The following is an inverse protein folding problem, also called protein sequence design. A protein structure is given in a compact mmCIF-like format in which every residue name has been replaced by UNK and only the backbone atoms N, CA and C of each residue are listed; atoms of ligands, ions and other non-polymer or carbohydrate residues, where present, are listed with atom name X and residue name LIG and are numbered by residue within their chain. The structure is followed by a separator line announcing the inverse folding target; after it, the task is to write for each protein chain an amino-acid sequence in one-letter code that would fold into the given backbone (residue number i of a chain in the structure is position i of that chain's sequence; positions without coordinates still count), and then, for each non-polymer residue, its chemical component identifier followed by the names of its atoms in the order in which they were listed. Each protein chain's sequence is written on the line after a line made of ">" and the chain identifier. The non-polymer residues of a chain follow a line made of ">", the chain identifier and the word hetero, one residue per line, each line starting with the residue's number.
data_IF_562275912992
#
_entry.id   IF_562275912992
#
_cell.length_a   1.000
_cell.length_b   1.000
_cell.length_c   1.000
_cell.angle_alpha   90.00
_cell.angle_beta   90.00
_cell.angle_gamma   90.00
#
_symmetry.space_group_name_H-M   'P 1'
#
loop_
_entity.id
_entity.type
_entity.pdbx_description
1 polymer ?
#
# COMPACT_ATOMS: atom_id res chain seq x y z
N UNK A 1 -30.16 -7.18 6.07
CA UNK A 1 -29.19 -9.02 6.41
C UNK A 1 -27.92 -8.85 5.93
N UNK A 2 -27.10 -9.13 6.08
CA UNK A 2 -25.84 -9.56 5.33
C UNK A 2 -25.63 -10.99 4.83
N UNK A 3 -25.55 -11.17 3.25
CA UNK A 3 -25.95 -12.62 2.98
C UNK A 3 -24.21 -13.20 2.97
N UNK A 4 -24.47 -14.80 3.29
CA UNK A 4 -23.17 -15.17 3.73
C UNK A 4 -23.59 -16.56 2.78
N UNK A 5 -22.23 -16.68 1.63
CA UNK A 5 -22.00 -17.81 0.84
C UNK A 5 -20.54 -18.65 1.54
N UNK A 6 -21.17 -19.44 1.59
CA UNK A 6 -20.03 -20.65 2.12
C UNK A 6 -20.44 -21.78 0.83
N UNK A 7 -18.90 -21.80 0.58
CA UNK A 7 -18.48 -22.69 -0.72
C UNK A 7 -17.20 -22.64 -1.04
N UNK A 8 -16.45 -24.07 -1.32
CA UNK A 8 -15.03 -24.58 -1.35
C UNK A 8 -14.54 -24.23 -2.96
N UNK A 9 -15.33 -24.24 -3.57
CA UNK A 9 -14.59 -23.48 -4.83
C UNK A 9 -16.18 -23.22 -5.70
N UNK A 10 -15.33 -21.63 -6.62
CA UNK A 10 -15.93 -21.29 -7.70
C UNK A 10 -15.58 -21.92 -8.98
N UNK A 11 -16.79 -22.77 -9.88
CA UNK A 11 -16.59 -23.26 -10.94
C UNK A 11 -17.52 -22.03 -12.11
N UNK A 12 -16.98 -22.36 -13.15
CA UNK A 12 -17.28 -21.20 -14.31
C UNK A 12 -17.27 -22.87 -15.22
N UNK A 13 -18.26 -22.67 -16.04
CA UNK A 13 -18.88 -23.36 -17.11
C UNK A 13 -17.57 -24.10 -18.45
N UNK A 14 -17.17 -22.88 -18.57
CA UNK A 14 -15.62 -23.33 -19.18
C UNK A 14 -14.23 -23.15 -19.41
N UNK A 15 -14.02 -22.20 -18.16
CA UNK A 15 -13.01 -21.74 -17.33
C UNK A 15 -12.56 -22.39 -16.26
N UNK A 16 -13.40 -23.64 -15.81
CA UNK A 16 -12.44 -24.61 -14.78
C UNK A 16 -12.69 -23.66 -13.18
N UNK A 17 -12.69 -24.66 -12.42
CA UNK A 17 -13.08 -24.53 -11.18
C UNK A 17 -11.63 -23.78 -10.30
N UNK A 18 -12.05 -22.68 -9.19
CA UNK A 18 -11.29 -22.31 -8.69
C UNK A 18 -11.25 -22.14 -7.52
N UNK A 19 -10.48 -22.76 -5.86
CA UNK A 19 -10.84 -23.15 -5.00
C UNK A 19 -10.93 -21.55 -4.18
N UNK A 20 -12.25 -21.43 -3.22
CA UNK A 20 -12.15 -20.27 -2.74
C UNK A 20 -11.58 -19.79 -1.72
N UNK A 21 -10.52 -20.01 -1.26
CA UNK A 21 -8.92 -20.05 -0.35
C UNK A 21 -8.32 -19.31 -1.50
N UNK A 22 -8.29 -19.18 -2.87
CA UNK A 22 -7.75 -18.21 -3.72
C UNK A 22 -8.31 -17.19 -3.73
N UNK A 23 -9.29 -16.71 -4.16
CA UNK A 23 -10.67 -15.61 -3.92
C UNK A 23 -9.88 -14.92 -2.80
N UNK A 24 -10.05 -15.44 -1.49
CA UNK A 24 -9.85 -15.21 -0.49
C UNK A 24 -8.49 -14.11 0.01
N UNK A 25 -7.43 -15.09 -0.30
CA UNK A 25 -5.84 -15.10 -0.05
C UNK A 25 -5.68 -13.67 -1.07
N UNK A 26 -6.03 -14.61 -2.80
CA UNK A 26 -5.42 -13.53 -3.73
C UNK A 26 -6.47 -12.39 -3.88
N UNK A 27 -7.46 -11.91 -3.09
CA UNK A 27 -8.13 -10.39 -3.00
C UNK A 27 -7.16 -9.62 -2.53
N UNK A 28 -7.54 -8.16 -3.26
CA UNK A 28 -6.91 -7.20 -2.37
C UNK A 28 -7.61 -6.74 -0.77
N UNK A 29 -7.02 -6.56 -0.06
CA UNK A 29 -7.48 -6.19 1.50
C UNK A 29 -7.80 -5.04 2.04
N UNK A 30 -6.42 -4.07 0.84
CA UNK A 30 -6.31 -2.70 1.40
C UNK A 30 -5.93 -2.58 -0.10
N UNK A 31 -6.19 -0.75 -0.35
CA UNK A 31 -5.67 -0.25 -1.20
C UNK A 31 -6.26 1.04 -1.20
N UNK A 32 -5.24 2.09 -1.61
CA UNK A 32 -5.54 3.57 -1.58
C UNK A 32 -4.40 3.77 -2.80
N UNK A 33 -4.92 5.44 -3.46
CA UNK A 33 -4.54 6.31 -4.54
C UNK A 33 -4.65 7.48 -3.33
N UNK A 34 -3.47 7.89 -2.75
CA UNK A 34 -2.95 9.39 -2.65
C UNK A 34 -2.23 10.05 -3.26
N UNK A 35 -3.36 11.18 -3.18
CA UNK A 35 -2.44 12.66 -3.85
C UNK A 35 -1.96 13.43 -2.84
N UNK A 36 -0.26 13.37 -3.24
CA UNK A 36 0.59 13.65 -2.35
C UNK A 36 1.07 15.23 -2.82
N UNK A 37 0.79 15.62 -4.61
CA UNK A 37 1.08 17.49 -4.35
C UNK A 37 -0.15 18.05 -3.97
N UNK A 38 -1.25 17.76 -2.82
CA UNK A 38 -1.55 18.52 -2.51
C UNK A 38 -0.99 19.21 -1.08
N UNK A 39 -1.67 20.06 -0.43
CA UNK A 39 -0.77 20.60 0.66
C UNK A 39 -2.19 20.08 1.25
N UNK A 40 -3.12 19.57 1.33
CA UNK A 40 -3.57 18.90 1.98
C UNK A 40 -3.78 17.36 1.43
N UNK A 41 -3.15 16.33 2.03
CA UNK A 41 -3.15 15.08 2.01
C UNK A 41 -4.50 14.96 1.65
N UNK A 42 -4.83 14.26 0.55
CA UNK A 42 -5.83 13.30 0.23
C UNK A 42 -6.01 11.93 0.05
N UNK A 43 -6.46 10.97 0.41
CA UNK A 43 -6.85 9.68 -0.01
C UNK A 43 -8.01 10.25 -1.04
N UNK A 44 -7.82 9.41 -2.67
CA UNK A 44 -9.06 9.99 -3.45
C UNK A 44 -9.43 8.78 -3.91
N UNK A 45 -8.92 7.95 -3.52
CA UNK A 45 -9.83 6.20 -3.54
C UNK A 45 -9.34 5.10 -2.94
N UNK A 46 -9.98 4.57 -1.82
CA UNK A 46 -9.18 3.63 -0.98
C UNK A 46 -10.59 2.28 -0.61
N UNK A 47 -9.93 1.45 -0.40
CA UNK A 47 -10.65 0.51 0.37
C UNK A 47 -9.89 -0.28 1.77
N UNK A 48 -10.62 -0.15 2.84
CA UNK A 48 -10.14 -0.99 4.44
C UNK A 48 -8.92 0.13 4.57
N UNK A 49 -8.86 1.20 4.52
CA UNK A 49 -8.16 2.60 4.97
C UNK A 49 -9.24 3.53 5.83
N UNK A 50 -9.18 3.89 7.35
CA UNK A 50 -9.54 4.68 7.68
C UNK A 50 -9.45 5.73 7.83
N UNK A 51 -7.88 6.10 7.50
CA UNK A 51 -7.17 7.21 7.26
C UNK A 51 -5.59 7.44 7.05
N UNK A 52 -5.16 8.76 6.10
CA UNK A 52 -3.56 8.60 5.66
C UNK A 52 -3.02 9.77 6.34
N UNK A 53 -1.87 9.88 6.80
CA UNK A 53 -0.99 10.95 7.48
C UNK A 53 0.15 11.26 6.37
N UNK A 54 0.55 12.16 6.31
CA UNK A 54 1.92 13.16 5.93
C UNK A 54 2.97 13.06 7.09
N UNK A 55 3.81 12.52 6.93
CA UNK A 55 4.49 12.10 7.94
C UNK A 55 6.43 12.60 7.38
N UNK A 56 5.69 13.67 6.48
CA UNK A 56 7.14 14.69 5.77
C UNK A 56 7.42 14.04 4.16
N UNK A 57 8.52 14.89 3.70
CA UNK A 57 8.48 14.15 1.87
C UNK A 57 8.40 13.25 1.67
N UNK A 58 7.54 12.35 0.56
CA UNK A 58 7.30 11.42 0.56
C UNK A 58 7.00 9.89 1.72
N UNK A 59 6.90 10.59 2.66
CA UNK A 59 6.37 9.64 4.27
C UNK A 59 5.08 9.48 4.38
N UNK A 60 4.29 8.01 4.32
CA UNK A 60 2.72 8.40 4.62
C UNK A 60 2.46 6.82 5.58
N UNK A 61 1.71 7.39 6.16
CA UNK A 61 0.72 6.02 7.09
C UNK A 61 -0.80 6.30 6.47
N UNK A 62 -0.56 5.02 6.36
CA UNK A 62 -2.17 4.54 5.97
C UNK A 62 -2.73 3.57 7.30
N UNK A 63 -3.74 4.08 7.76
CA UNK A 63 -4.27 3.12 9.22
C UNK A 63 -5.57 2.23 8.67
N UNK A 64 -5.76 1.05 8.56
CA UNK A 64 -6.61 0.36 8.38
C UNK A 64 -8.15 0.06 9.22
N UNK A 65 -9.35 0.68 8.47
CA UNK A 65 -10.47 0.05 9.00
C UNK A 65 -10.74 -1.30 9.71
N UNK A 66 -10.25 -2.18 9.13
CA UNK A 66 -10.25 -3.43 9.75
C UNK A 66 -8.78 -4.20 9.58
N UNK A 67 -8.41 -4.63 10.71
CA UNK A 67 -6.53 -4.40 10.93
C UNK A 67 -6.70 -6.21 10.05
N UNK A 68 -5.68 -6.38 9.68
CA UNK A 68 -4.86 -7.50 8.89
C UNK A 68 -4.46 -8.57 10.25
N UNK A 69 -4.58 -9.76 9.96
CA UNK A 69 -4.35 -10.92 10.83
C UNK A 69 -3.40 -11.02 11.45
N UNK A 70 -1.86 -10.70 10.43
CA UNK A 70 -0.93 -10.61 10.54
C UNK A 70 -0.22 -9.44 9.80
N UNK A 71 1.53 -9.27 10.60
CA UNK A 71 2.10 -7.95 10.01
C UNK A 71 2.62 -8.39 8.71
N UNK A 72 2.77 -9.71 8.25
CA UNK A 72 3.34 -10.20 7.34
C UNK A 72 2.08 -10.37 5.65
N UNK A 73 1.74 -9.80 5.41
CA UNK A 73 1.08 -9.23 4.20
C UNK A 73 1.86 -8.50 2.77
N UNK A 74 1.95 -8.99 1.63
CA UNK A 74 2.36 -8.31 0.58
C UNK A 74 1.79 -6.97 0.16
N UNK A 75 2.87 -6.04 -0.30
CA UNK A 75 2.13 -5.09 -0.91
C UNK A 75 2.69 -5.00 -2.26
N UNK A 76 1.92 -4.61 -2.79
CA UNK A 76 2.47 -3.39 -4.54
C UNK A 76 2.22 -2.02 -4.50
N UNK A 77 3.25 -1.36 -4.76
CA UNK A 77 2.95 -0.26 -4.68
C UNK A 77 3.87 0.76 -5.84
N UNK A 78 3.05 1.93 -6.59
CA UNK A 78 3.62 2.31 -7.69
C UNK A 78 3.20 4.24 -7.36
N UNK A 79 4.64 4.83 -7.89
CA UNK A 79 4.00 6.36 -7.71
C UNK A 79 3.98 6.57 -9.22
N UNK A 80 3.24 7.62 -9.37
CA UNK A 80 3.00 8.25 -10.97
C UNK A 80 3.22 10.04 -10.70
N UNK A 81 4.30 10.34 -11.88
CA UNK A 81 4.60 11.59 -11.78
C UNK A 81 5.19 12.79 -10.81
N UNK A 82 6.64 13.27 -10.97
CA UNK A 82 7.06 14.40 -10.54
C UNK A 82 7.83 15.09 -11.51
N UNK A 83 7.79 15.95 -11.95
CA UNK A 83 8.56 16.66 -13.25
C UNK A 83 9.84 17.39 -12.74
N UNK A 84 10.73 17.16 -12.26
CA UNK A 84 12.07 17.31 -11.68
C UNK A 84 12.71 16.41 -12.79
N UNK A 85 13.56 16.92 -13.51
CA UNK A 85 14.51 16.47 -14.97
C UNK A 85 15.78 15.61 -14.19
N UNK A 86 15.89 15.74 -12.75
CA UNK A 86 17.68 15.64 -12.40
C UNK A 86 16.94 13.85 -11.92
N UNK A 87 16.11 13.53 -11.80
CA UNK A 87 16.06 12.10 -10.69
C UNK A 87 16.17 11.04 -11.43
N UNK A 88 16.68 10.52 -11.32
CA UNK A 88 17.42 9.18 -12.27
C UNK A 88 16.66 7.95 -11.93
N UNK A 89 16.10 7.94 -10.39
CA UNK A 89 15.74 6.38 -10.47
C UNK A 89 14.60 6.75 -8.65
N UNK A 90 13.56 6.20 -9.12
CA UNK A 90 12.53 6.50 -7.81
C UNK A 90 11.83 5.29 -7.59
N UNK A 91 12.16 5.05 -6.55
CA UNK A 91 11.79 3.91 -5.55
C UNK A 91 10.48 3.72 -4.49
N UNK A 92 9.45 3.46 -4.86
CA UNK A 92 8.37 3.08 -3.76
C UNK A 92 8.39 1.92 -3.20
N UNK A 93 8.58 2.49 -1.85
CA UNK A 93 8.62 0.64 -0.99
C UNK A 93 7.92 0.88 0.57
N UNK A 94 7.88 -0.02 0.82
CA UNK A 94 7.23 -0.01 2.00
C UNK A 94 8.13 0.23 3.15
N UNK A 95 7.31 1.25 3.81
CA UNK A 95 8.56 1.66 5.24
C UNK A 95 8.17 0.39 6.31
N UNK A 96 9.79 -0.14 6.15
CA UNK A 96 10.45 -1.10 7.01
C UNK A 96 11.04 -0.13 7.95
N UNK A 97 10.96 -0.05 9.19
CA UNK A 97 11.27 0.86 9.87
C UNK A 97 12.50 1.92 9.41
N UNK A 98 13.14 2.78 10.03
CA UNK A 98 14.12 3.84 9.67
C UNK A 98 15.28 2.89 10.04
N UNK A 99 16.14 2.87 9.26
CA UNK A 99 17.93 2.17 9.09
C UNK A 99 18.01 2.63 11.03
N UNK A 100 18.29 2.81 11.86
CA UNK A 100 18.52 3.18 12.35
C UNK A 100 17.81 2.35 14.28
N UNK A 101 18.41 1.84 14.62
CA UNK A 101 17.75 0.33 15.25
C UNK A 101 16.84 0.95 16.48
N UNK A 102 16.02 1.68 15.88
CA UNK A 102 14.84 1.81 17.25
C UNK A 102 13.91 2.39 16.57
N UNK A 103 13.23 1.95 15.45
CA UNK A 103 11.96 2.47 15.10
C UNK A 103 11.82 1.39 14.39
N UNK A 104 10.25 1.07 15.06
CA UNK A 104 9.54 -0.61 14.80
C UNK A 104 9.03 -0.37 13.35
N UNK A 105 8.68 -1.82 12.58
CA UNK A 105 8.39 -1.88 11.23
C UNK A 105 7.21 -0.84 11.33
N UNK A 106 6.86 -0.68 10.08
CA UNK A 106 5.46 0.43 9.35
C UNK A 106 4.36 -0.52 9.39
N UNK A 107 5.27 -1.76 8.98
CA UNK A 107 4.11 -2.93 9.02
C UNK A 107 3.54 -3.84 9.70
N UNK A 108 2.52 -3.10 10.36
CA UNK A 108 1.56 -3.26 11.53
C UNK A 108 -0.33 -4.27 10.69
N UNK A 109 -0.41 -4.99 11.77
CA UNK A 109 -2.27 -5.56 11.48
C UNK A 109 -3.20 -4.21 11.78
N UNK A 110 -2.80 -3.33 12.00
CA UNK A 110 -3.20 -1.78 12.06
C UNK A 110 -3.07 -0.95 10.78
N UNK A 111 -1.86 -0.75 10.72
CA UNK A 111 -0.99 0.38 9.83
C UNK A 111 -0.49 -0.21 8.26
N UNK A 112 0.23 0.68 7.52
CA UNK A 112 1.00 0.18 6.95
C UNK A 112 2.09 1.68 6.87
N UNK A 113 3.27 2.17 6.52
CA UNK A 113 3.58 2.71 6.16
C UNK A 113 4.78 3.05 4.55
N UNK A 114 4.88 3.85 3.49
CA UNK A 114 5.15 3.58 2.91
C UNK A 114 6.51 4.90 2.51
N UNK A 115 7.40 4.76 1.74
CA UNK A 115 8.31 5.72 1.40
C UNK A 115 8.63 6.05 0.11
N UNK A 116 8.55 6.94 -0.61
CA UNK A 116 9.38 7.21 -1.79
C UNK A 116 10.77 7.94 -1.61
N UNK A 117 11.45 7.12 -2.38
CA UNK A 117 12.46 7.80 -2.29
C UNK A 117 13.42 7.49 -3.78
N UNK A 118 14.35 8.70 -3.96
CA UNK A 118 14.91 9.23 -5.54
C UNK A 118 15.95 9.22 -4.77
N UNK A 119 17.23 9.00 -6.50
CA UNK A 119 18.15 9.05 -6.41
C UNK A 119 18.55 9.86 -7.51
N UNK A 120 19.59 10.89 -7.40
CA UNK A 120 19.89 11.71 -7.53
C UNK A 120 21.10 11.47 -8.86
N UNK A 121 21.55 12.25 -10.16
CA UNK A 121 23.07 12.11 -11.11
C UNK A 121 24.22 12.36 -10.03
N UNK A 122 24.04 12.61 -8.54
CA UNK A 122 25.16 12.74 -7.74
C UNK A 122 25.46 11.61 -7.02
N UNK A 123 24.55 10.71 -7.24
CA UNK A 123 24.25 10.14 -6.23
C UNK A 123 23.35 9.82 -4.66
N UNK A 124 23.10 11.15 -4.53
CA UNK A 124 22.53 11.08 -3.35
C UNK A 124 20.87 10.55 -3.43
N UNK A 125 20.65 9.85 -2.36
CA UNK A 125 19.42 9.32 -1.51
C UNK A 125 18.38 10.21 -1.08
N UNK A 126 17.03 10.60 -1.46
CA UNK A 126 16.72 11.71 -0.99
C UNK A 126 15.16 11.01 -0.75
N UNK A 127 14.33 11.30 0.13
CA UNK A 127 12.96 11.47 0.67
C UNK A 127 12.20 12.66 -0.78
N UNK A 128 10.80 11.99 -1.95
CA UNK A 128 10.22 12.72 -2.44
C UNK A 128 8.82 12.20 -2.24
N UNK A 129 8.01 13.67 -2.51
CA UNK A 129 6.36 13.53 -3.00
C UNK A 129 6.28 13.56 -3.96
N UNK A 130 5.33 12.10 -4.43
CA UNK A 130 4.72 11.82 -5.92
C UNK A 130 3.32 13.01 -6.15
N UNK A 131 3.33 13.50 -7.07
CA UNK A 131 1.66 13.80 -7.68
C UNK A 131 0.74 12.54 -6.86
N UNK A 132 0.65 11.47 -7.47
CA UNK A 132 -0.10 10.00 -6.84
C UNK A 132 0.97 9.08 -6.77
N UNK A 133 0.33 8.46 -5.57
CA UNK A 133 0.59 6.74 -5.30
C UNK A 133 -0.08 6.15 -4.68
N UNK A 134 -0.09 5.26 -4.95
CA UNK A 134 -1.03 3.87 -5.38
C UNK A 134 -0.44 2.57 -4.49
N UNK A 135 -1.34 1.87 -3.66
CA UNK A 135 -0.87 0.85 -3.13
C UNK A 135 -1.49 -0.51 -3.24
N UNK A 136 -1.55 -1.89 -3.33
CA UNK A 136 -2.31 -2.42 -2.81
C UNK A 136 -1.72 -3.71 -1.87
N UNK A 137 -2.59 -4.28 -0.94
CA UNK A 137 -1.93 -5.27 0.12
C UNK A 137 -2.39 -6.56 -0.34
N UNK A 138 -2.31 -7.28 0.09
CA UNK A 138 -2.42 -8.90 -0.20
C UNK A 138 -2.48 -9.46 0.93
N UNK A 139 -3.23 -10.15 2.06
CA UNK A 139 -3.23 -11.19 2.95
C UNK A 139 -4.78 -11.38 3.66
N UNK A 140 -4.56 -11.70 4.56
CA UNK A 140 -5.56 -12.07 5.71
C UNK A 140 -5.99 -11.04 6.46
N UNK A 141 -7.22 -10.77 6.36
CA UNK A 141 -7.90 -9.51 7.52
C UNK A 141 -8.48 -10.53 8.61
N UNK A 142 -7.98 -9.69 10.00
CA UNK A 142 -8.70 -10.23 11.48
C UNK A 142 -9.79 -10.56 11.53
#
# INVERSE_FOLDING_TARGET
>A
MAGKIVADQLEHSSAGSLDTQFVVKGSSKAYATIDAYQTTTGTTTSFNISSTTDDGAGLWDCSFTNSMSAATYSAAIVGTGGQDTEQLLRIPHVRAGVHTNSSPSEMLTSKCGFVYRYLTSSGTIGNYGYAYSSFTLHGDLA
#
